data_IF_274086237151
#
_entry.id   IF_274086237151
#
_cell.length_a   1.000
_cell.length_b   1.000
_cell.length_c   1.000
_cell.angle_alpha   90.00
_cell.angle_beta   90.00
_cell.angle_gamma   90.00
#
_symmetry.space_group_name_H-M   'P 1'
#
loop_
_entity.id
_entity.type
_entity.pdbx_description
1 polymer ?
2 non-polymer ?
3 water ?
#
# COMPACT_ATOMS: atom_id res chain seq x y z
N UNK A 5 -11.88 5.88 3.95
CA UNK A 5 -11.57 5.81 2.53
C UNK A 5 -10.29 6.55 2.17
N UNK A 6 -9.58 6.06 1.15
CA UNK A 6 -8.43 6.78 0.62
C UNK A 6 -8.90 7.90 -0.30
N UNK A 7 -8.07 8.90 -0.52
CA UNK A 7 -8.36 9.92 -1.52
C UNK A 7 -7.44 9.69 -2.72
N UNK A 8 -8.00 9.80 -3.91
CA UNK A 8 -7.22 9.51 -5.12
C UNK A 8 -6.74 10.75 -5.84
N UNK A 9 -5.58 10.64 -6.48
CA UNK A 9 -5.05 11.72 -7.29
C UNK A 9 -4.96 11.31 -8.75
N UNK A 10 -4.61 12.26 -9.62
CA UNK A 10 -4.69 12.06 -11.06
C UNK A 10 -3.37 11.65 -11.72
N UNK A 11 -2.29 11.57 -10.94
CA UNK A 11 -0.99 11.27 -11.53
C UNK A 11 -0.70 9.79 -11.76
N UNK A 12 -1.34 8.93 -10.97
CA UNK A 12 -1.13 7.49 -11.08
C UNK A 12 -2.45 6.77 -11.36
N UNK A 13 -2.40 5.60 -12.02
CA UNK A 13 -3.67 4.93 -12.30
C UNK A 13 -4.42 4.66 -11.02
N UNK A 14 -5.73 4.89 -11.02
CA UNK A 14 -6.57 4.71 -9.85
C UNK A 14 -6.46 3.28 -9.32
N UNK A 15 -6.44 2.30 -10.23
CA UNK A 15 -6.42 0.91 -9.77
C UNK A 15 -5.19 0.63 -8.92
N UNK A 16 -4.06 1.25 -9.29
CA UNK A 16 -2.80 1.11 -8.56
C UNK A 16 -2.88 1.73 -7.17
N UNK A 17 -3.54 2.89 -7.11
CA UNK A 17 -3.75 3.56 -5.83
C UNK A 17 -4.65 2.71 -4.92
N UNK A 18 -5.64 2.04 -5.50
CA UNK A 18 -6.51 1.19 -4.70
C UNK A 18 -5.72 -0.01 -4.17
N UNK A 19 -4.95 -0.66 -5.04
CA UNK A 19 -4.16 -1.79 -4.58
C UNK A 19 -3.15 -1.36 -3.50
N UNK A 20 -2.56 -0.16 -3.63
CA UNK A 20 -1.61 0.35 -2.61
C UNK A 20 -2.31 0.50 -1.25
N UNK A 21 -3.49 1.11 -1.28
CA UNK A 21 -4.30 1.30 -0.08
C UNK A 21 -4.72 -0.04 0.56
N UNK A 23 -3.21 -2.92 0.27
CA UNK A 23 -2.01 -3.49 0.85
C UNK A 23 -1.71 -2.87 2.21
N UNK A 24 -1.89 -1.55 2.32
CA UNK A 24 -1.63 -0.89 3.61
C UNK A 24 -2.58 -1.39 4.69
N UNK A 25 -3.84 -1.63 4.32
CA UNK A 25 -4.80 -2.12 5.32
C UNK A 25 -4.38 -3.49 5.80
N UNK A 27 -1.14 -4.76 5.83
CA UNK A 27 0.11 -4.77 6.58
C UNK A 27 -0.02 -4.16 7.96
N UNK A 28 -1.00 -3.27 8.14
CA UNK A 28 -1.20 -2.66 9.45
C UNK A 28 -2.11 -3.51 10.31
N UNK A 29 -2.69 -4.53 9.69
CA UNK A 29 -3.57 -5.43 10.41
C UNK A 29 -5.00 -4.93 10.56
N UNK A 30 -5.36 -3.85 9.85
CA UNK A 30 -6.75 -3.45 9.83
C UNK A 30 -7.59 -4.57 9.23
N UNK A 31 -7.05 -5.21 8.20
CA UNK A 31 -7.67 -6.39 7.61
C UNK A 31 -6.73 -7.56 7.89
N UNK A 32 -7.24 -8.60 8.53
CA UNK A 32 -6.41 -9.72 8.94
C UNK A 32 -6.56 -10.89 8.00
N UNK A 33 -5.68 -11.88 8.16
CA UNK A 33 -5.73 -13.06 7.32
C UNK A 33 -7.11 -13.69 7.34
N UNK A 34 -7.55 -14.12 6.16
CA UNK A 34 -8.83 -14.81 5.98
C UNK A 34 -10.04 -13.87 6.03
N UNK A 35 -9.80 -12.60 6.32
CA UNK A 35 -10.90 -11.63 6.26
C UNK A 35 -11.51 -11.63 4.87
N UNK A 36 -12.84 -11.60 4.81
CA UNK A 36 -13.54 -11.58 3.55
C UNK A 36 -13.64 -10.17 3.03
N UNK A 37 -13.22 -9.98 1.78
CA UNK A 37 -13.25 -8.66 1.16
C UNK A 37 -14.58 -8.36 0.50
N UNK A 38 -14.85 -7.07 0.27
CA UNK A 38 -16.06 -6.74 -0.48
C UNK A 38 -15.97 -7.30 -1.89
N UNK A 39 -17.12 -7.50 -2.52
CA UNK A 39 -17.11 -7.81 -3.94
C UNK A 39 -16.59 -6.57 -4.65
N UNK A 40 -16.18 -6.71 -5.90
CA UNK A 40 -15.69 -5.54 -6.62
C UNK A 40 -16.77 -4.47 -6.75
N UNK A 41 -18.03 -4.87 -6.93
CA UNK A 41 -19.11 -3.89 -7.00
C UNK A 41 -19.35 -3.19 -5.66
N UNK A 42 -19.31 -3.93 -4.57
CA UNK A 42 -19.46 -3.34 -3.24
C UNK A 42 -18.35 -2.34 -2.98
N UNK A 44 -16.56 -0.76 -5.17
CA UNK A 44 -16.73 0.39 -6.05
C UNK A 44 -17.70 1.41 -5.46
N UNK A 45 -18.80 0.92 -4.90
CA UNK A 45 -19.75 1.82 -4.26
C UNK A 45 -19.10 2.47 -3.04
N UNK A 46 -18.41 1.67 -2.23
CA UNK A 46 -17.74 2.17 -1.03
C UNK A 46 -16.73 3.28 -1.34
N UNK A 47 -15.98 3.11 -2.42
CA UNK A 47 -14.93 4.05 -2.79
C UNK A 47 -15.40 5.14 -3.76
N UNK A 48 -16.62 5.00 -4.26
CA UNK A 48 -17.12 5.87 -5.32
C UNK A 48 -16.20 5.79 -6.53
N UNK A 49 -15.85 4.56 -6.88
CA UNK A 49 -14.97 4.28 -8.00
C UNK A 49 -15.65 3.27 -8.93
N UNK A 50 -15.39 3.41 -10.21
CA UNK A 50 -15.84 2.48 -11.25
C UNK A 50 -15.45 1.04 -10.89
N UNK A 51 -16.40 0.10 -10.94
CA UNK A 51 -16.06 -1.29 -10.51
C UNK A 51 -15.04 -1.95 -11.43
N UNK A 52 -14.95 -1.52 -12.69
CA UNK A 52 -13.91 -2.04 -13.59
C UNK A 52 -12.53 -1.70 -13.07
N UNK A 53 -12.42 -0.51 -12.49
CA UNK A 53 -11.17 -0.05 -11.92
C UNK A 53 -10.84 -0.84 -10.66
N UNK A 54 -11.85 -1.11 -9.85
CA UNK A 54 -11.64 -1.93 -8.67
C UNK A 54 -11.21 -3.34 -9.07
N UNK A 55 -11.86 -3.89 -10.09
CA UNK A 55 -11.50 -5.23 -10.54
C UNK A 55 -10.03 -5.30 -10.94
N UNK A 56 -9.52 -4.27 -11.57
CA UNK A 56 -8.11 -4.29 -11.99
C UNK A 56 -7.19 -4.31 -10.75
N UNK A 57 -7.60 -3.61 -9.69
CA UNK A 57 -6.84 -3.63 -8.47
C UNK A 57 -6.88 -5.00 -7.80
N UNK A 58 -8.07 -5.62 -7.75
CA UNK A 58 -8.18 -6.94 -7.14
C UNK A 58 -7.35 -7.96 -7.95
N UNK A 59 -7.40 -7.86 -9.28
CA UNK A 59 -6.63 -8.77 -10.15
C UNK A 59 -5.14 -8.64 -9.87
N UNK A 60 -4.69 -7.40 -9.69
CA UNK A 60 -3.28 -7.15 -9.37
C UNK A 60 -2.89 -7.85 -8.06
N UNK A 61 -3.74 -7.71 -7.04
CA UNK A 61 -3.45 -8.32 -5.75
C UNK A 61 -3.52 -9.84 -5.79
N UNK A 62 -4.45 -10.38 -6.56
CA UNK A 62 -4.62 -11.84 -6.59
C UNK A 62 -3.44 -12.44 -7.32
N UNK A 63 -3.03 -11.81 -8.40
CA UNK A 63 -1.90 -12.27 -9.19
C UNK A 63 -0.64 -12.32 -8.33
N UNK A 64 -0.49 -11.38 -7.39
CA UNK A 64 0.70 -11.31 -6.56
C UNK A 64 0.55 -12.12 -5.27
N UNK A 65 -0.63 -12.71 -5.07
CA UNK A 65 -0.87 -13.60 -3.94
C UNK A 65 -1.30 -12.96 -2.63
N UNK A 66 -1.71 -11.69 -2.65
CA UNK A 66 -2.09 -10.99 -1.42
C UNK A 66 -3.54 -11.24 -1.06
N UNK A 67 -4.34 -11.60 -2.06
CA UNK A 67 -5.72 -12.03 -1.81
C UNK A 67 -5.95 -13.28 -2.62
N UNK A 68 -6.95 -14.06 -2.24
CA UNK A 68 -7.27 -15.26 -2.99
C UNK A 68 -8.77 -15.48 -3.04
N UNK A 69 -9.21 -16.25 -4.03
CA UNK A 69 -10.62 -16.45 -4.25
C UNK A 69 -11.01 -17.87 -3.95
N UNK A 70 -12.23 -18.05 -3.46
CA UNK A 70 -12.85 -19.36 -3.39
C UNK A 70 -14.04 -19.30 -4.33
N UNK A 71 -14.28 -20.37 -5.08
CA UNK A 71 -15.38 -20.39 -6.04
C UNK A 71 -16.71 -20.04 -5.37
N UNK A 72 -17.41 -19.07 -5.92
CA UNK A 72 -18.71 -18.65 -5.40
C UNK A 72 -18.67 -18.25 -3.94
N UNK A 74 -16.19 -15.41 -3.14
CA UNK A 74 -15.51 -14.13 -3.18
C UNK A 74 -14.02 -14.19 -2.87
N UNK A 75 -13.46 -13.04 -2.49
CA UNK A 75 -12.04 -12.88 -2.24
C UNK A 75 -11.71 -12.69 -0.76
N UNK A 76 -10.54 -13.16 -0.36
CA UNK A 76 -10.12 -13.19 1.03
C UNK A 76 -8.68 -12.71 1.17
N UNK A 77 -8.35 -12.13 2.31
CA UNK A 77 -6.98 -11.69 2.59
C UNK A 77 -6.10 -12.91 2.86
N UNK A 78 -4.98 -13.02 2.14
CA UNK A 78 -4.05 -14.11 2.37
C UNK A 78 -3.52 -14.09 3.80
N UNK A 79 -3.36 -15.27 4.41
CA UNK A 79 -2.63 -15.42 5.66
C UNK A 79 -1.22 -15.90 5.35
N UNK A 80 -0.24 -15.02 5.46
CA UNK A 80 1.15 -15.39 5.21
C UNK A 80 2.02 -14.30 5.82
N UNK A 81 2.44 -14.49 7.06
CA UNK A 81 3.19 -13.47 7.78
C UNK A 81 4.49 -13.13 7.08
N UNK A 82 5.14 -14.15 6.52
CA UNK A 82 6.41 -13.93 5.84
C UNK A 82 6.21 -13.02 4.63
N UNK A 83 5.13 -13.26 3.89
CA UNK A 83 4.81 -12.48 2.69
C UNK A 83 4.58 -11.00 3.03
N UNK A 84 3.77 -10.77 4.06
CA UNK A 84 3.49 -9.39 4.46
C UNK A 84 4.68 -8.72 5.13
N UNK A 85 5.47 -9.48 5.90
CA UNK A 85 6.70 -8.94 6.46
C UNK A 85 7.66 -8.42 5.38
N UNK A 86 7.77 -9.16 4.27
CA UNK A 86 8.66 -8.73 3.19
C UNK A 86 8.09 -7.52 2.45
N UNK A 87 6.78 -7.45 2.32
CA UNK A 87 6.14 -6.27 1.70
C UNK A 87 6.43 -5.04 2.55
N UNK A 88 6.27 -5.15 3.85
CA UNK A 88 6.51 -4.03 4.74
C UNK A 88 7.96 -3.59 4.62
N UNK A 89 8.87 -4.56 4.52
CA UNK A 89 10.29 -4.24 4.39
C UNK A 89 10.55 -3.47 3.11
N UNK A 90 9.95 -3.90 2.02
CA UNK A 90 10.15 -3.22 0.74
C UNK A 90 9.55 -1.81 0.74
N UNK A 91 8.38 -1.64 1.36
CA UNK A 91 7.76 -0.33 1.41
C UNK A 91 8.62 0.59 2.29
N UNK A 92 9.15 0.04 3.37
CA UNK A 92 10.00 0.82 4.27
C UNK A 92 11.28 1.27 3.55
N UNK A 93 11.89 0.37 2.78
CA UNK A 93 13.07 0.74 1.98
C UNK A 93 12.75 1.85 0.99
N UNK A 94 11.57 1.78 0.38
CA UNK A 94 11.16 2.78 -0.60
C UNK A 94 10.99 4.15 0.05
N UNK A 95 10.39 4.16 1.25
CA UNK A 95 10.18 5.38 2.00
C UNK A 95 11.52 6.04 2.37
N UNK A 96 12.48 5.23 2.80
CA UNK A 96 13.78 5.80 3.19
C UNK A 96 14.53 6.30 1.97
N UNK A 97 14.42 5.57 0.87
CA UNK A 97 15.08 5.98 -0.37
C UNK A 97 14.57 7.36 -0.80
N UNK A 98 13.25 7.53 -0.80
CA UNK A 98 12.63 8.78 -1.22
C UNK A 98 12.97 9.94 -0.30
N UNK A 99 13.08 9.66 0.99
CA UNK A 99 13.45 10.67 1.98
C UNK A 99 14.83 11.22 1.64
N UNK A 100 15.79 10.33 1.40
CA UNK A 100 17.15 10.76 1.10
C UNK A 100 17.25 11.46 -0.25
N UNK A 101 16.47 10.99 -1.23
CA UNK A 101 16.47 11.66 -2.53
C UNK A 101 15.84 13.04 -2.42
N UNK A 102 14.77 13.17 -1.65
CA UNK A 102 14.11 14.46 -1.51
C UNK A 102 15.01 15.42 -0.73
N UNK A 103 15.70 14.91 0.27
CA UNK A 103 16.64 15.71 1.04
C UNK A 103 17.71 16.24 0.11
N UNK A 104 18.27 15.36 -0.70
CA UNK A 104 19.30 15.77 -1.65
C UNK A 104 18.80 16.88 -2.56
N UNK A 105 17.52 16.80 -2.96
CA UNK A 105 16.99 17.76 -3.91
C UNK A 105 16.83 19.17 -3.34
N UNK A 106 16.79 19.28 -2.01
CA UNK A 106 16.77 20.60 -1.38
C UNK A 106 18.10 20.96 -0.72
N UNK A 107 19.15 20.20 -1.01
CA UNK A 107 20.46 20.47 -0.46
C UNK A 107 20.60 20.15 1.02
N UNK A 108 19.72 19.29 1.52
CA UNK A 108 19.74 18.88 2.91
C UNK A 108 20.56 17.59 3.05
N UNK A 109 21.71 17.68 3.70
CA UNK A 109 22.59 16.52 3.78
C UNK A 109 21.99 15.43 4.67
N UNK A 110 22.48 14.21 4.51
CA UNK A 110 21.94 13.08 5.27
C UNK A 110 22.01 13.29 6.78
N UNK A 111 23.15 13.78 7.26
CA UNK A 111 23.36 13.94 8.70
C UNK A 111 22.33 14.88 9.28
N UNK A 112 22.14 16.02 8.62
CA UNK A 112 21.20 17.03 9.08
C UNK A 112 19.77 16.51 9.05
N UNK A 113 19.44 15.81 7.97
CA UNK A 113 18.12 15.25 7.79
C UNK A 113 17.78 14.25 8.90
N UNK A 114 18.73 13.35 9.19
CA UNK A 114 18.52 12.36 10.23
C UNK A 114 18.37 13.00 11.60
N UNK A 115 19.20 14.00 11.90
CA UNK A 115 19.08 14.69 13.16
C UNK A 115 17.71 15.38 13.31
N UNK A 116 17.23 16.00 12.24
CA UNK A 116 15.94 16.67 12.28
C UNK A 116 14.84 15.66 12.54
N UNK A 117 14.96 14.51 11.90
CA UNK A 117 13.96 13.47 12.03
C UNK A 117 13.94 12.94 13.45
N UNK A 118 15.12 12.67 14.02
CA UNK A 118 15.20 12.20 15.39
C UNK A 118 14.60 13.22 16.34
N UNK A 119 14.90 14.50 16.09
CA UNK A 119 14.35 15.57 16.95
C UNK A 119 12.84 15.59 16.85
N UNK A 120 12.31 15.48 15.64
CA UNK A 120 10.86 15.47 15.44
C UNK A 120 10.22 14.26 16.13
N UNK A 121 10.85 13.11 15.98
CA UNK A 121 10.36 11.87 16.59
C UNK A 121 10.24 11.97 18.10
N UNK A 122 11.16 12.69 18.72
CA UNK A 122 11.13 12.89 20.17
C UNK A 122 10.28 14.12 20.50
N UNK A 123 9.79 14.78 19.46
CA UNK A 123 8.95 15.97 19.61
C UNK A 123 9.72 17.14 20.22
#
# INVERSE_FOLDING_TARGET
SNAXNPTFHADKPIYSQISDWXKKQXITGEWKGEDKLPSVREXGVKLAVNPNTVSRAYQELERAGYIYAKRGXGSFVTSDKALFDQLKKELADAITERFLEEAKSIGLDDQTAIELLIKRSRNHE
#
